data_IF_076750538649
#
_entry.id   IF_076750538649
#
_cell.length_a   1.000
_cell.length_b   1.000
_cell.length_c   1.000
_cell.angle_alpha   90.00
_cell.angle_beta   90.00
_cell.angle_gamma   90.00
#
_symmetry.space_group_name_H-M   'P 1'
#
loop_
_entity.id
_entity.type
_entity.pdbx_description
1 polymer ?
#
# COMPACT_ATOMS: atom_id res chain seq x y z
N UNK A 1 10.62 30.00 -67.33
CA UNK A 1 9.72 30.68 -66.98
C UNK A 1 8.63 30.60 -65.59
N UNK A 2 8.23 32.06 -65.43
CA UNK A 2 8.04 32.53 -64.58
C UNK A 2 6.39 31.61 -64.25
N UNK A 3 6.37 31.07 -62.87
CA UNK A 3 5.12 30.19 -62.37
C UNK A 3 3.76 31.25 -62.73
N UNK A 4 2.39 30.62 -63.45
CA UNK A 4 1.61 31.83 -63.31
C UNK A 4 1.11 32.42 -61.62
N UNK A 5 0.34 33.60 -61.55
CA UNK A 5 -0.13 33.81 -60.41
C UNK A 5 -1.46 33.45 -60.04
N UNK A 6 -2.12 32.81 -58.73
CA UNK A 6 -3.33 31.86 -58.36
C UNK A 6 -4.20 32.53 -59.05
N UNK A 7 -4.34 33.80 -59.62
CA UNK A 7 -5.51 34.65 -60.14
C UNK A 7 -5.62 34.21 -61.98
N UNK A 8 -4.48 34.01 -62.43
CA UNK A 8 -4.53 33.75 -63.53
C UNK A 8 -4.21 32.13 -63.96
N UNK A 9 -3.92 31.34 -63.17
CA UNK A 9 -4.18 30.10 -62.97
C UNK A 9 -5.49 29.15 -62.97
N UNK A 10 -5.95 29.71 -62.22
CA UNK A 10 -7.39 29.43 -62.05
C UNK A 10 -8.27 29.99 -62.82
N UNK A 11 -8.31 31.60 -63.56
CA UNK A 11 -8.75 32.08 -64.84
C UNK A 11 -8.49 30.88 -66.12
N UNK A 12 -7.51 30.17 -65.90
CA UNK A 12 -6.89 29.75 -67.52
C UNK A 12 -5.90 30.81 -68.13
N UNK A 13 -5.75 31.81 -67.68
CA UNK A 13 -4.90 32.94 -68.49
C UNK A 13 -3.28 32.56 -68.71
N UNK A 14 -2.88 33.55 -69.41
CA UNK A 14 -1.61 33.54 -69.49
C UNK A 14 -0.85 34.69 -68.61
N UNK A 15 -0.26 34.01 -67.42
CA UNK A 15 0.05 35.29 -66.45
C UNK A 15 1.53 35.86 -67.29
N UNK A 16 1.34 37.17 -67.73
CA UNK A 16 2.79 37.72 -68.33
C UNK A 16 3.47 38.64 -66.83
N UNK A 17 4.42 38.70 -66.46
CA UNK A 17 5.00 39.54 -65.47
C UNK A 17 5.60 40.98 -66.28
N UNK A 18 5.39 42.15 -66.48
CA UNK A 18 6.56 42.64 -66.99
C UNK A 18 7.58 42.71 -66.27
N UNK A 19 9.13 43.31 -66.85
CA UNK A 19 10.01 42.98 -66.13
C UNK A 19 10.45 45.07 -65.34
N UNK A 20 9.62 45.76 -65.91
CA UNK A 20 9.46 47.05 -64.96
C UNK A 20 8.53 47.76 -64.17
N UNK A 21 7.69 46.18 -63.60
CA UNK A 21 6.74 46.55 -62.52
C UNK A 21 6.69 44.71 -61.75
N UNK A 22 7.27 44.49 -61.14
CA UNK A 22 8.19 42.97 -60.72
C UNK A 22 6.94 42.63 -59.74
N UNK A 23 5.64 43.25 -59.32
CA UNK A 23 4.53 43.50 -58.47
C UNK A 23 3.31 42.63 -58.65
N UNK A 24 3.11 42.50 -60.02
CA UNK A 24 2.14 42.31 -60.49
C UNK A 24 1.81 42.15 -62.15
N UNK A 25 0.76 40.39 -62.52
CA UNK A 25 1.24 40.37 -64.00
C UNK A 25 0.15 41.79 -64.82
N UNK A 26 -0.09 41.38 -66.11
CA UNK A 26 -0.75 42.35 -66.17
C UNK A 26 -2.00 41.81 -66.53
N UNK A 27 -2.76 41.33 -65.96
CA UNK A 27 -4.16 40.42 -66.12
C UNK A 27 -4.88 41.00 -64.81
N UNK A 28 -3.64 41.04 -63.35
CA UNK A 28 -4.02 40.89 -62.23
C UNK A 28 -4.55 42.56 -62.52
N UNK A 29 -3.86 43.35 -62.63
CA UNK A 29 -3.61 44.79 -62.77
C UNK A 29 -4.63 45.30 -63.67
N UNK A 30 -5.32 44.69 -64.88
CA UNK A 30 -6.20 45.05 -65.65
C UNK A 30 -7.69 44.38 -64.48
N UNK A 31 -7.73 43.62 -64.32
CA UNK A 31 -8.72 43.12 -63.47
C UNK A 31 -9.37 43.70 -62.12
N UNK A 32 -8.50 44.93 -61.52
CA UNK A 32 -8.16 45.41 -60.30
C UNK A 32 -8.04 44.58 -59.43
N UNK A 33 -7.41 43.18 -59.45
CA UNK A 33 -7.05 42.46 -59.05
C UNK A 33 -5.23 42.47 -57.99
N UNK A 34 -5.16 42.61 -56.85
CA UNK A 34 -4.23 42.55 -55.92
C UNK A 34 -2.99 41.09 -57.06
N UNK A 35 -2.09 40.89 -57.60
CA UNK A 35 -1.19 39.39 -57.92
C UNK A 35 -0.84 39.04 -56.97
N UNK A 36 -1.74 38.19 -56.20
CA UNK A 36 -0.77 37.31 -55.65
C UNK A 36 -0.12 36.31 -55.88
N UNK A 37 1.26 37.19 -56.26
CA UNK A 37 2.09 36.27 -56.84
C UNK A 37 2.81 36.12 -55.15
N UNK A 38 2.25 34.93 -55.04
CA UNK A 38 2.87 34.84 -53.31
C UNK A 38 4.35 34.74 -53.61
N UNK A 39 4.43 35.89 -53.26
CA UNK A 39 5.87 35.80 -52.54
C UNK A 39 6.03 34.71 -50.98
N UNK A 40 6.36 34.11 -51.69
CA UNK A 40 7.17 32.82 -51.39
C UNK A 40 8.64 33.57 -50.56
N UNK A 41 8.75 35.08 -50.61
CA UNK A 41 9.54 35.93 -49.32
C UNK A 41 8.71 35.09 -47.94
N UNK A 42 8.14 33.73 -47.85
CA UNK A 42 8.63 33.18 -46.25
C UNK A 42 10.34 33.79 -46.02
N UNK A 43 10.12 34.47 -44.90
CA UNK A 43 11.15 34.51 -43.94
C UNK A 43 11.94 33.24 -43.34
N UNK A 44 12.78 33.14 -44.93
CA UNK A 44 13.26 31.43 -43.93
C UNK A 44 13.85 31.45 -43.18
N UNK A 45 14.60 32.45 -42.16
CA UNK A 45 14.92 32.50 -41.05
C UNK A 45 14.12 32.63 -40.07
N UNK A 46 12.41 33.28 -40.03
CA UNK A 46 11.49 32.81 -39.63
C UNK A 46 10.98 31.62 -39.23
N UNK A 47 11.31 30.63 -40.45
CA UNK A 47 10.89 29.49 -40.25
C UNK A 47 11.52 28.68 -39.64
N UNK A 48 13.01 28.60 -39.97
CA UNK A 48 14.24 28.15 -39.31
C UNK A 48 14.26 28.18 -37.85
N UNK A 49 14.10 29.67 -37.35
CA UNK A 49 13.79 29.52 -35.89
C UNK A 49 12.64 29.10 -35.30
N UNK A 50 11.26 29.22 -36.16
CA UNK A 50 10.35 28.35 -35.29
C UNK A 50 10.90 26.70 -35.36
N UNK A 51 11.60 26.05 -36.40
CA UNK A 51 11.98 24.60 -36.11
C UNK A 51 12.70 24.35 -35.45
N UNK A 52 13.48 25.26 -35.24
CA UNK A 52 14.49 25.32 -33.98
C UNK A 52 14.02 25.50 -32.31
N UNK A 53 13.29 25.86 -32.35
CA UNK A 53 12.42 26.33 -31.13
C UNK A 53 11.24 25.14 -31.05
N UNK A 54 10.91 24.49 -32.20
CA UNK A 54 9.82 23.46 -31.70
C UNK A 54 10.80 22.45 -31.22
N UNK A 55 12.07 21.85 -31.99
CA UNK A 55 12.99 21.00 -31.60
C UNK A 55 13.65 21.49 -30.29
N UNK A 56 13.49 22.36 -29.76
CA UNK A 56 14.50 22.68 -28.39
C UNK A 56 12.99 22.42 -27.40
N UNK A 57 11.76 22.98 -27.58
CA UNK A 57 10.38 22.63 -26.86
C UNK A 57 10.41 20.48 -26.92
N UNK A 58 10.48 20.56 -27.76
CA UNK A 58 10.27 18.69 -28.11
C UNK A 58 11.44 18.07 -27.15
N UNK A 59 12.77 18.69 -27.50
CA UNK A 59 14.01 17.83 -26.40
C UNK A 59 14.07 17.97 -24.82
N UNK A 60 13.72 18.85 -24.44
CA UNK A 60 13.29 19.70 -23.15
C UNK A 60 11.91 18.35 -22.43
N UNK A 61 11.32 18.64 -23.48
CA UNK A 61 9.73 17.89 -22.97
C UNK A 61 10.20 16.06 -22.98
N UNK A 62 10.85 15.60 -23.96
CA UNK A 62 11.49 14.48 -23.78
C UNK A 62 12.27 14.02 -22.62
N UNK A 63 12.82 15.17 -22.43
CA UNK A 63 14.05 14.45 -20.99
C UNK A 63 13.10 15.06 -19.58
N UNK A 64 11.86 15.83 -19.21
CA UNK A 64 11.26 15.76 -18.23
C UNK A 64 10.21 14.24 -18.82
N UNK A 65 9.67 13.91 -19.67
CA UNK A 65 9.49 12.57 -19.68
C UNK A 65 9.98 11.20 -19.45
N UNK A 66 11.22 11.17 -19.46
CA UNK A 66 12.46 10.69 -19.27
C UNK A 66 12.69 10.68 -17.60
N UNK A 67 12.74 11.73 -16.85
CA UNK A 67 12.68 11.89 -15.79
C UNK A 67 11.25 11.31 -14.67
N UNK A 68 10.25 11.95 -15.07
CA UNK A 68 9.18 11.17 -14.70
C UNK A 68 8.83 9.46 -14.84
N UNK A 69 9.55 9.07 -16.12
CA UNK A 69 9.67 7.42 -15.93
C UNK A 69 10.60 7.28 -15.03
N UNK A 70 11.47 7.19 -14.75
CA UNK A 70 12.30 7.03 -13.93
C UNK A 70 11.90 7.27 -12.47
N UNK A 71 11.36 8.34 -12.36
CA UNK A 71 10.55 8.64 -10.65
C UNK A 71 9.21 7.57 -10.53
N UNK A 72 8.57 7.04 -11.78
CA UNK A 72 7.54 5.96 -11.58
C UNK A 72 7.84 4.43 -11.70
N UNK A 73 8.99 4.25 -11.94
CA UNK A 73 9.83 3.19 -12.12
C UNK A 73 10.53 3.08 -10.62
N UNK A 74 10.41 4.04 -9.74
CA UNK A 74 11.18 4.19 -8.28
C UNK A 74 10.12 3.56 -7.51
N UNK A 75 9.05 4.15 -7.64
CA UNK A 75 7.67 3.93 -7.33
C UNK A 75 7.11 2.51 -6.94
N UNK A 76 7.23 2.49 -8.13
CA UNK A 76 7.08 0.90 -8.84
C UNK A 76 8.05 -0.51 -7.78
N UNK A 77 8.93 -0.10 -7.62
CA UNK A 77 9.75 -0.84 -6.14
C UNK A 77 9.22 -0.18 -5.30
N UNK A 78 9.86 0.91 -4.86
CA UNK A 78 9.14 1.38 -3.30
C UNK A 78 7.71 -0.15 -3.20
N UNK A 79 6.76 -0.23 -4.17
CA UNK A 79 5.26 -0.20 -3.50
C UNK A 79 5.91 -2.31 -3.56
N UNK A 80 6.20 -2.33 -4.66
CA UNK A 80 6.72 -4.28 -4.48
C UNK A 80 7.77 -4.14 -3.21
N UNK A 81 8.48 -3.62 -2.81
CA UNK A 81 9.05 -3.43 -1.60
C UNK A 81 8.35 -3.69 -0.47
N UNK A 82 7.23 -2.80 -0.45
CA UNK A 82 6.42 -2.26 1.01
C UNK A 82 5.13 -3.75 1.16
N UNK A 83 4.89 -4.07 -0.42
CA UNK A 83 4.08 -5.57 -0.45
C UNK A 83 5.13 -6.84 -0.10
N UNK A 84 6.15 -7.44 -0.19
CA UNK A 84 6.67 -7.92 0.18
C UNK A 84 6.80 -7.82 1.83
N UNK A 85 7.29 -7.13 2.16
CA UNK A 85 7.52 -6.42 4.12
C UNK A 85 6.05 -6.93 4.57
N UNK A 86 4.90 -6.23 3.42
CA UNK A 86 3.88 -6.53 4.37
C UNK A 86 3.38 -8.61 4.36
N UNK A 87 3.91 -8.76 3.42
CA UNK A 87 3.67 -10.25 3.05
C UNK A 87 4.48 -11.14 4.26
N UNK A 88 5.36 -10.52 4.18
CA UNK A 88 6.42 -11.01 5.99
C UNK A 88 5.43 -10.89 7.24
N UNK A 89 5.28 -9.56 7.55
CA UNK A 89 4.60 -9.15 8.37
C UNK A 89 3.44 -9.94 8.73
N UNK A 90 2.55 -10.51 7.95
CA UNK A 90 1.38 -11.09 7.81
C UNK A 90 2.00 -12.85 8.64
N UNK A 91 2.87 -12.99 7.71
CA UNK A 91 3.23 -14.29 8.17
C UNK A 91 3.89 -14.71 9.16
N UNK A 92 5.03 -13.96 10.13
CA UNK A 92 5.32 -13.89 11.22
C UNK A 92 4.50 -14.08 12.10
N UNK A 93 3.17 -12.98 11.78
CA UNK A 93 2.22 -12.35 12.90
C UNK A 93 1.49 -14.02 13.12
N UNK A 94 1.05 -14.89 11.86
CA UNK A 94 0.59 -16.19 11.89
C UNK A 94 0.98 -17.07 12.60
N UNK A 95 2.82 -17.25 12.65
CA UNK A 95 3.39 -18.22 12.74
C UNK A 95 3.25 -18.04 14.76
N UNK A 96 3.57 -17.04 14.96
CA UNK A 96 3.69 -16.31 16.69
C UNK A 96 2.02 -16.79 17.18
N UNK A 97 0.74 -16.61 16.31
CA UNK A 97 -0.22 -17.33 16.76
C UNK A 97 -0.53 -18.87 17.10
N UNK A 98 0.38 -19.08 15.68
CA UNK A 98 0.16 -20.75 15.93
C UNK A 98 1.01 -21.42 16.88
N UNK A 99 2.08 -20.67 17.50
CA UNK A 99 3.07 -21.30 18.38
C UNK A 99 2.30 -20.55 20.19
N UNK A 100 1.17 -19.42 20.27
CA UNK A 100 0.84 -19.28 21.19
C UNK A 100 0.00 -20.51 21.42
N UNK A 101 -1.07 -20.73 20.25
CA UNK A 101 -2.03 -21.54 20.16
C UNK A 101 -1.56 -23.13 20.74
N UNK A 102 -0.47 -23.38 20.22
CA UNK A 102 0.20 -24.28 20.68
C UNK A 102 0.46 -24.44 22.13
N UNK A 103 1.38 -23.64 22.58
CA UNK A 103 1.95 -23.70 23.72
C UNK A 103 0.28 -23.52 24.88
N UNK A 104 -0.86 -22.82 24.48
CA UNK A 104 -1.99 -22.61 25.43
C UNK A 104 -2.65 -24.25 25.64
N UNK A 105 -2.62 -24.77 24.21
CA UNK A 105 -3.10 -26.76 24.04
C UNK A 105 -2.33 -27.33 25.22
N UNK A 106 -0.71 -27.07 24.98
CA UNK A 106 0.05 -27.81 26.20
C UNK A 106 0.06 -27.73 27.75
N UNK A 107 -0.87 -26.26 27.80
CA UNK A 107 -0.79 -26.35 29.49
C UNK A 107 -2.41 -26.57 29.41
N UNK A 108 -3.31 -27.00 28.53
CA UNK A 108 -4.09 -27.08 29.41
C UNK A 108 -3.95 -28.98 29.19
N UNK A 109 -3.40 -29.45 28.45
CA UNK A 109 -3.26 -31.09 28.10
C UNK A 109 -2.46 -31.16 29.57
N UNK A 110 -1.62 -30.52 30.29
CA UNK A 110 -0.65 -30.21 31.88
C UNK A 110 -1.82 -30.33 32.71
N UNK A 111 -2.67 -29.41 32.54
CA UNK A 111 -3.63 -28.77 33.48
C UNK A 111 -4.45 -29.83 33.57
N UNK A 112 -5.24 -30.73 32.71
CA UNK A 112 -5.62 -31.82 32.76
C UNK A 112 -5.73 -32.80 33.71
N UNK A 113 -4.39 -33.30 32.91
CA UNK A 113 -3.46 -34.41 33.80
C UNK A 113 -3.23 -34.47 35.27
N UNK A 114 -3.13 -33.19 35.33
CA UNK A 114 -2.49 -32.46 36.87
C UNK A 114 -3.86 -33.05 37.56
N UNK A 115 -5.09 -32.94 37.28
CA UNK A 115 -6.01 -32.84 37.77
C UNK A 115 -6.86 -34.12 37.64
N UNK A 116 -6.35 -34.73 36.89
CA UNK A 116 -6.64 -36.23 36.75
C UNK A 116 -5.63 -37.19 37.72
N UNK A 117 -4.34 -36.53 37.94
CA UNK A 117 -3.80 -37.20 38.82
C UNK A 117 -4.04 -37.23 39.98
N UNK A 118 -4.60 -35.90 40.36
CA UNK A 118 -4.78 -35.25 41.74
C UNK A 118 -6.14 -35.99 42.08
N UNK A 119 -7.02 -36.73 41.37
CA UNK A 119 -7.85 -37.25 41.87
C UNK A 119 -8.43 -38.41 41.71
N UNK A 120 -7.19 -39.12 41.27
CA UNK A 120 -6.62 -40.66 41.56
C UNK A 120 -6.12 -40.67 43.02
N UNK A 121 -4.80 -39.92 43.25
CA UNK A 121 -5.14 -39.58 44.75
C UNK A 121 -5.85 -39.33 45.90
N UNK A 122 -6.77 -38.67 45.41
CA UNK A 122 -7.52 -38.96 45.99
C UNK A 122 -8.65 -39.99 46.11
N UNK A 123 -8.52 -40.29 45.39
CA UNK A 123 -9.68 -41.80 45.14
C UNK A 123 -8.65 -43.25 46.20
N UNK A 124 -7.74 -43.13 45.54
CA UNK A 124 -6.54 -44.03 46.36
C UNK A 124 -6.39 -43.75 48.00
N UNK A 125 -6.70 -42.63 48.10
CA UNK A 125 -6.55 -42.37 50.13
C UNK A 125 -7.99 -42.45 50.47
N UNK A 126 -9.22 -42.48 49.39
CA UNK A 126 -10.65 -42.59 49.95
C UNK A 126 -10.15 -44.36 50.47
N UNK A 127 -9.81 -44.62 49.13
CA UNK A 127 -9.77 -46.90 49.26
C UNK A 127 -8.95 -47.36 50.55
N UNK A 128 -7.58 -46.41 51.12
CA UNK A 128 -7.25 -46.77 51.76
C UNK A 128 -7.73 -46.10 53.62
N UNK A 129 -8.87 -45.50 53.65
CA UNK A 129 -9.40 -45.15 54.65
C UNK A 129 -10.66 -45.96 54.87
N UNK A 130 -11.55 -46.86 53.85
CA UNK A 130 -11.80 -47.42 53.54
C UNK A 130 -11.96 -49.14 54.09
N UNK A 131 -10.32 -49.40 53.91
CA UNK A 131 -9.66 -50.45 54.36
C UNK A 131 -9.40 -50.58 56.07
N UNK A 132 -8.85 -49.09 56.37
CA UNK A 132 -8.19 -49.04 57.30
C UNK A 132 -9.54 -49.16 58.33
N UNK A 133 -10.85 -48.47 58.08
CA UNK A 133 -11.78 -48.14 58.83
C UNK A 133 -12.60 -49.54 58.57
N UNK A 134 -12.87 -49.95 57.95
CA UNK A 134 -14.10 -50.83 57.63
C UNK A 134 -14.03 -52.11 58.30
N UNK A 135 -12.89 -52.70 59.00
CA UNK A 135 -12.94 -53.56 59.87
C UNK A 135 -13.07 -53.13 61.10
N UNK A 136 -13.22 -52.22 61.53
CA UNK A 136 -14.20 -51.66 62.80
C UNK A 136 -14.98 -51.27 62.34
N UNK A 137 -16.14 -52.23 62.82
CA UNK A 137 -17.91 -52.29 62.00
C UNK A 137 -18.22 -51.54 63.30
N UNK A 138 -19.47 -51.08 62.68
CA UNK A 138 -20.20 -49.44 63.50
C UNK A 138 -20.05 -49.14 64.92
N UNK A 139 -19.60 -49.80 65.90
CA UNK A 139 -19.45 -50.33 67.21
C UNK A 139 -18.52 -49.28 67.51
N UNK A 140 -17.20 -48.36 66.81
CA UNK A 140 -15.88 -48.16 67.52
C UNK A 140 -15.83 -46.60 67.14
N UNK A 141 -16.72 -45.46 66.60
CA UNK A 141 -16.95 -44.40 66.32
C UNK A 141 -17.73 -44.03 67.72
N UNK A 142 -17.18 -44.19 68.91
CA UNK A 142 -18.03 -43.40 70.09
C UNK A 142 -17.00 -43.03 70.76
N UNK A 143 -15.61 -42.76 70.84
CA UNK A 143 -14.40 -42.33 71.73
C UNK A 143 -13.61 -41.54 71.04
N UNK A 144 -13.80 -39.97 69.97
CA UNK A 144 -12.37 -39.06 69.86
C UNK A 144 -13.46 -37.40 69.34
N UNK A 145 -14.13 -37.18 71.21
CA UNK A 145 -14.06 -35.63 70.89
C UNK A 145 -12.88 -35.26 71.84
N UNK A 146 -12.04 -34.25 70.83
CA UNK A 146 -10.98 -33.78 71.63
C UNK A 146 -11.84 -32.62 72.26
N UNK A 147 -11.67 -32.60 73.58
CA UNK A 147 -12.71 -31.15 74.00
C UNK A 147 -12.13 -29.38 73.34
N UNK A 148 -13.26 -28.77 72.96
CA UNK A 148 -13.30 -27.67 72.55
C UNK A 148 -12.62 -26.86 73.16
N UNK A 149 -11.15 -26.45 73.14
CA UNK A 149 -10.64 -25.39 73.77
C UNK A 149 -11.19 -24.29 73.03
N UNK A 150 -11.87 -23.63 73.09
CA UNK A 150 -12.37 -22.29 72.93
C UNK A 150 -11.04 -21.25 72.77
N UNK A 151 -11.33 -21.01 71.25
CA UNK A 151 -10.23 -19.18 70.90
C UNK A 151 -11.06 -18.38 72.03
N UNK A 152 -9.32 -17.28 72.61
CA UNK A 152 -9.86 -15.62 73.29
C UNK A 152 -10.42 -15.10 71.86
N UNK A 153 -11.32 -14.52 72.00
CA UNK A 153 -11.29 -13.06 71.56
C UNK A 153 -10.51 -12.20 71.61
N UNK A 154 -9.68 -11.57 70.80
CA UNK A 154 -9.05 -10.74 70.96
C UNK A 154 -9.29 -9.67 69.24
N UNK A 155 -10.33 -9.02 69.66
CA UNK A 155 -10.17 -7.84 68.88
C UNK A 155 -9.26 -6.56 69.08
N UNK A 156 -8.45 -6.60 68.04
CA UNK A 156 -8.32 -5.38 67.58
C UNK A 156 -7.60 -5.25 66.50
N UNK A 157 -8.01 -4.43 65.60
CA UNK A 157 -8.42 -2.76 65.43
C UNK A 157 -6.84 -2.47 65.43
N UNK A 158 -6.26 -2.45 64.37
CA UNK A 158 -5.52 -1.26 63.62
C UNK A 158 -5.40 -1.04 62.16
N UNK A 159 -6.04 0.26 62.26
CA UNK A 159 -6.13 1.10 60.72
C UNK A 159 -4.35 1.34 60.55
N UNK A 160 -4.08 1.40 58.97
CA UNK A 160 -2.67 1.67 58.85
C UNK A 160 -2.72 2.52 57.24
N UNK A 161 -3.44 3.77 57.51
CA UNK A 161 -3.10 4.47 56.54
C UNK A 161 -1.80 4.22 55.46
N UNK A 162 -1.51 4.63 54.36
CA UNK A 162 -0.59 4.97 53.56
C UNK A 162 -1.12 5.50 52.52
N UNK A 163 -1.54 7.14 51.83
CA UNK A 163 -0.26 8.14 51.18
C UNK A 163 0.05 7.36 50.02
#
# INVERSE_FOLDING_TARGET
>A
MPRPCNCCSLSGKKCVISSETARCCSECVRSGHSCSFMTLDLDWNKLVVAIDRVEHEEAETRARVSELFAWLNCLEKQKKLLRSCAGKFLQSDMTTVEELEKEEQEEKEKHEKALNDQLLLSQEMDDLFNVSFGFLGPKAIALLDPPLSHPPDDTSLSAATHL
#
